data_IF_731174808778
#
_entry.id   IF_731174808778
#
_cell.length_a   1.000
_cell.length_b   1.000
_cell.length_c   1.000
_cell.angle_alpha   90.00
_cell.angle_beta   90.00
_cell.angle_gamma   90.00
#
_symmetry.space_group_name_H-M   'P 1'
#
loop_
_entity.id
_entity.type
_entity.pdbx_description
1 polymer ?
#
# COMPACT_ATOMS: atom_id res chain seq x y z
N UNK A 1 -8.54 21.71 5.88
CA UNK A 1 -7.08 22.40 6.57
C UNK A 1 -6.07 20.82 6.86
N UNK A 2 -6.59 19.42 7.34
CA UNK A 2 -5.77 18.18 7.49
C UNK A 2 -5.53 17.88 6.07
N UNK A 3 -6.17 17.90 5.18
CA UNK A 3 -6.20 17.41 3.69
C UNK A 3 -4.86 18.51 3.24
N UNK A 4 -5.11 19.56 3.43
CA UNK A 4 -4.09 20.48 2.59
C UNK A 4 -2.63 20.53 3.79
N UNK A 5 -2.60 20.04 4.41
CA UNK A 5 -1.43 19.64 5.45
C UNK A 5 -0.97 18.55 4.96
N UNK A 6 -1.49 17.49 5.25
CA UNK A 6 -0.81 16.18 4.40
C UNK A 6 -0.37 16.21 3.06
N UNK A 7 -1.17 16.50 1.93
CA UNK A 7 -1.19 16.59 0.59
C UNK A 7 -0.07 17.74 0.43
N UNK A 8 -0.10 18.85 0.70
CA UNK A 8 1.14 20.21 0.33
C UNK A 8 2.77 20.10 1.02
N UNK A 9 2.40 19.91 2.19
CA UNK A 9 3.58 19.62 2.86
C UNK A 9 4.40 18.08 3.03
N UNK A 10 6.25 17.71 3.21
CA UNK A 10 6.53 17.26 3.12
C UNK A 10 6.56 16.12 4.48
N UNK A 11 6.77 15.08 4.59
CA UNK A 11 6.63 14.37 6.40
C UNK A 11 7.61 15.20 6.87
N UNK A 12 7.07 15.70 8.26
CA UNK A 12 7.88 16.44 9.00
C UNK A 12 7.15 16.88 10.82
N UNK A 13 7.87 16.60 11.62
CA UNK A 13 7.37 16.79 12.93
C UNK A 13 5.77 17.04 13.42
N UNK A 14 5.58 18.57 12.52
CA UNK A 14 4.19 18.66 12.82
C UNK A 14 3.38 18.61 11.86
N UNK A 15 3.57 17.67 11.06
CA UNK A 15 3.04 17.16 9.93
C UNK A 15 2.32 16.02 10.65
N UNK A 16 3.20 15.10 10.95
CA UNK A 16 3.02 14.04 12.00
C UNK A 16 2.22 14.34 13.36
N UNK A 17 2.12 15.34 14.13
CA UNK A 17 1.29 15.30 15.34
C UNK A 17 0.28 15.75 14.80
N UNK A 18 0.08 16.30 13.11
CA UNK A 18 -1.77 16.62 12.61
C UNK A 18 -2.34 15.66 11.84
N UNK A 19 -1.63 15.06 11.36
CA UNK A 19 -1.90 13.97 10.52
C UNK A 19 -1.62 12.51 10.85
N UNK A 20 -0.99 12.45 11.85
CA UNK A 20 -0.11 10.89 12.49
C UNK A 20 -1.02 9.98 12.83
N UNK A 21 -2.65 10.36 13.06
CA UNK A 21 -3.97 9.84 13.38
C UNK A 21 -3.88 8.92 12.17
N UNK A 22 -3.66 9.57 11.29
CA UNK A 22 -4.39 8.82 9.72
C UNK A 22 -3.16 8.58 8.69
N UNK A 23 -1.57 8.03 9.74
CA UNK A 23 -0.43 7.80 9.16
C UNK A 23 -0.05 8.41 8.43
N UNK A 24 -0.14 9.86 8.01
CA UNK A 24 0.37 10.55 7.44
C UNK A 24 -0.11 10.30 6.08
N UNK A 25 -1.58 9.92 6.04
CA UNK A 25 -2.37 9.11 4.29
C UNK A 25 -3.07 10.28 4.11
N UNK A 26 -3.05 10.87 2.83
CA UNK A 26 -3.68 11.71 2.10
C UNK A 26 -5.20 11.25 1.67
N UNK A 27 -5.29 10.10 1.59
CA UNK A 27 -6.40 9.61 0.90
C UNK A 27 -7.25 8.97 1.91
N UNK A 28 -6.73 8.82 3.48
CA UNK A 28 -7.83 8.53 4.19
C UNK A 28 -8.30 9.62 5.29
N UNK A 29 -7.81 10.64 4.96
CA UNK A 29 -8.02 12.14 5.06
C UNK A 29 -9.22 12.40 4.01
N UNK A 30 -8.77 12.27 2.50
CA UNK A 30 -9.72 12.66 1.18
C UNK A 30 -10.53 11.95 1.82
N UNK A 31 -10.98 10.64 1.75
CA UNK A 31 -12.11 10.35 2.29
C UNK A 31 -13.36 10.64 3.35
N UNK A 32 -12.72 11.97 4.21
CA UNK A 32 -13.36 12.75 4.94
C UNK A 32 -14.10 13.54 4.49
N UNK A 33 -13.79 14.41 3.01
CA UNK A 33 -13.80 15.36 2.27
C UNK A 33 -15.49 15.24 1.80
N UNK A 34 -16.52 14.46 1.38
CA UNK A 34 -17.43 14.60 1.05
C UNK A 34 -18.38 14.40 2.12
N UNK A 35 -17.91 14.03 3.53
CA UNK A 35 -18.81 14.61 4.63
C UNK A 35 -18.91 15.64 5.08
N UNK A 36 -17.96 16.60 4.74
CA UNK A 36 -17.95 18.25 4.86
C UNK A 36 -18.45 18.51 4.07
N UNK A 37 -18.41 17.83 2.78
CA UNK A 37 -18.79 18.76 1.26
C UNK A 37 -20.73 19.09 1.32
N UNK A 38 -21.33 17.66 2.18
CA UNK A 38 -22.61 17.77 2.56
C UNK A 38 -22.97 18.64 3.38
N UNK A 39 -22.51 18.66 4.60
CA UNK A 39 -22.72 19.60 5.12
C UNK A 39 -22.93 21.10 5.08
N UNK A 40 -21.75 21.21 4.57
CA UNK A 40 -21.63 22.66 3.38
C UNK A 40 -22.85 22.73 2.19
N UNK A 41 -22.67 21.69 1.65
CA UNK A 41 -23.87 21.92 0.24
C UNK A 41 -25.44 22.03 1.38
N UNK A 42 -25.44 21.54 2.77
CA UNK A 42 -27.10 21.29 3.43
C UNK A 42 -27.57 23.06 3.62
N UNK A 43 -25.82 23.65 4.15
CA UNK A 43 -26.26 25.15 4.61
C UNK A 43 -26.26 26.03 3.72
N UNK A 44 -25.89 25.50 2.14
CA UNK A 44 -25.56 26.80 1.20
C UNK A 44 -26.77 26.29 0.62
N UNK A 45 -27.45 25.80 0.70
CA UNK A 45 -29.04 25.78 0.11
C UNK A 45 -29.83 26.43 1.09
N UNK A 46 -29.68 26.20 2.07
CA UNK A 46 -30.36 26.66 3.06
C UNK A 46 -30.30 28.45 3.37
N UNK A 47 -29.15 28.82 3.06
CA UNK A 47 -29.15 30.24 2.76
C UNK A 47 -29.44 30.75 1.63
N UNK A 48 -29.00 30.00 0.34
CA UNK A 48 -29.81 30.65 -0.71
C UNK A 48 -31.18 31.02 -0.46
N UNK A 49 -32.06 29.57 -0.29
CA UNK A 49 -33.54 29.69 -0.10
C UNK A 49 -33.92 30.59 0.93
N UNK A 50 -33.06 31.33 2.07
CA UNK A 50 -33.85 32.07 3.06
C UNK A 50 -33.47 33.47 2.76
N UNK A 51 -31.97 33.64 1.55
CA UNK A 51 -31.70 35.31 0.97
C UNK A 51 -32.44 35.13 -0.29
N UNK A 52 -33.06 36.48 0.30
CA UNK A 52 -34.56 36.86 -0.62
C UNK A 52 -33.05 37.58 -2.02
N UNK A 53 -32.69 37.49 -2.08
CA UNK A 53 -31.91 38.23 -3.43
C UNK A 53 -30.70 36.97 -3.89
N UNK A 54 -30.51 35.97 -3.40
CA UNK A 54 -30.01 35.06 -4.12
C UNK A 54 -30.98 34.00 -4.51
N UNK A 55 -31.93 33.75 -3.68
CA UNK A 55 -33.34 32.94 -4.04
C UNK A 55 -34.07 33.75 -5.43
N UNK A 56 -34.16 34.90 -5.59
CA UNK A 56 -34.61 35.46 -6.78
C UNK A 56 -33.85 35.59 -8.02
N UNK A 57 -32.39 35.63 -7.68
CA UNK A 57 -31.41 35.40 -9.08
C UNK A 57 -31.08 33.78 -9.36
N UNK A 58 -31.25 32.79 -8.53
CA UNK A 58 -31.64 31.24 -8.59
C UNK A 58 -32.79 31.38 -9.58
N UNK A 59 -33.89 31.43 -8.29
CA UNK A 59 -35.04 31.63 -9.74
C UNK A 59 -35.00 31.70 -10.61
N UNK A 60 -34.09 33.14 -11.12
CA UNK A 60 -34.39 33.42 -12.63
C UNK A 60 -33.59 32.73 -13.42
N UNK A 61 -32.59 31.97 -13.09
CA UNK A 61 -31.54 31.49 -13.58
C UNK A 61 -32.60 30.46 -14.19
N UNK A 62 -33.41 29.58 -13.37
CA UNK A 62 -33.87 28.01 -13.27
C UNK A 62 -35.40 28.36 -14.10
N UNK A 63 -35.90 29.62 -13.69
CA UNK A 63 -37.35 30.13 -14.28
C UNK A 63 -36.71 30.41 -16.05
N UNK A 64 -35.60 30.17 -16.72
CA UNK A 64 -35.89 30.84 -18.17
C UNK A 64 -36.32 29.61 -18.91
N UNK A 65 -36.61 28.41 -18.61
CA UNK A 65 -36.92 26.96 -19.03
C UNK A 65 -38.81 26.53 -18.35
N UNK A 66 -39.45 27.54 -19.11
CA UNK A 66 -41.21 26.48 -18.58
C UNK A 66 -41.92 28.12 -18.69
N UNK A 67 -42.18 28.23 -19.62
CA UNK A 67 -43.87 28.80 -20.14
C UNK A 67 -44.69 28.09 -19.57
N UNK A 68 -45.56 29.07 -19.32
CA UNK A 68 -46.59 28.50 -18.30
C UNK A 68 -47.67 27.06 -18.46
N UNK A 69 -47.47 26.37 -17.87
CA UNK A 69 -48.51 25.51 -17.50
C UNK A 69 -48.74 25.06 -15.83
N UNK A 70 -50.37 25.57 -15.44
CA UNK A 70 -50.95 25.73 -14.58
C UNK A 70 -51.45 23.89 -14.14
N UNK A 71 -50.07 22.95 -13.50
CA UNK A 71 -50.35 22.12 -12.91
C UNK A 71 -48.90 21.83 -11.78
N UNK A 72 -49.36 22.47 -10.64
CA UNK A 72 -48.41 21.96 -9.62
C UNK A 72 -47.89 20.77 -9.33
N UNK A 73 -48.85 19.81 -9.08
CA UNK A 73 -48.65 18.75 -9.18
C UNK A 73 -47.20 17.85 -10.36
N UNK A 74 -47.39 18.11 -11.08
CA UNK A 74 -46.26 17.22 -12.13
C UNK A 74 -45.42 18.26 -12.54
N UNK A 75 -45.48 19.16 -12.12
CA UNK A 75 -44.42 20.24 -12.12
C UNK A 75 -42.96 19.91 -11.03
N UNK A 76 -43.78 19.70 -9.62
CA UNK A 76 -42.91 19.11 -8.85
C UNK A 76 -42.62 17.80 -8.67
N UNK A 77 -43.19 16.85 -9.48
CA UNK A 77 -42.36 15.39 -9.71
C UNK A 77 -41.62 15.81 -10.43
N UNK A 78 -41.74 16.55 -11.96
CA UNK A 78 -40.61 16.74 -12.90
C UNK A 78 -39.48 17.51 -12.44
N UNK A 79 -39.17 18.21 -11.20
CA UNK A 79 -38.57 19.11 -10.10
C UNK A 79 -37.83 17.48 -9.37
N UNK A 80 -38.58 16.90 -8.78
CA UNK A 80 -38.01 15.79 -7.65
C UNK A 80 -37.05 15.06 -8.92
N UNK A 81 -37.74 14.72 -10.01
CA UNK A 81 -37.32 13.58 -11.00
C UNK A 81 -36.05 14.26 -11.21
N UNK A 82 -35.50 15.90 -11.79
CA UNK A 82 -34.47 16.42 -12.10
C UNK A 82 -33.54 16.22 -11.09
N UNK A 83 -33.64 16.60 -10.20
CA UNK A 83 -32.89 16.78 -8.78
C UNK A 83 -32.46 15.39 -8.15
N UNK A 84 -33.17 14.44 -8.49
CA UNK A 84 -32.95 13.08 -8.26
C UNK A 84 -31.82 12.54 -9.54
N UNK A 85 -31.93 12.66 -10.53
CA UNK A 85 -31.12 13.18 -11.88
C UNK A 85 -29.47 13.66 -11.66
N UNK A 86 -30.07 14.69 -11.31
CA UNK A 86 -28.60 15.64 -10.90
C UNK A 86 -28.07 15.02 -9.58
N UNK A 87 -28.57 14.30 -8.65
CA UNK A 87 -27.37 13.45 -7.79
C UNK A 87 -26.74 12.18 -7.84
N UNK A 88 -27.59 11.50 -8.98
CA UNK A 88 -27.37 10.40 -9.66
C UNK A 88 -26.26 10.62 -10.64
N UNK A 89 -26.52 11.66 -11.40
CA UNK A 89 -25.23 12.48 -12.35
C UNK A 89 -24.38 12.56 -11.47
N UNK A 90 -24.10 13.15 -10.11
CA UNK A 90 -22.89 14.07 -9.25
C UNK A 90 -22.69 12.53 -9.14
N UNK A 91 -23.15 11.24 -8.38
CA UNK A 91 -22.56 10.29 -7.79
C UNK A 91 -21.87 9.55 -8.91
N UNK A 92 -21.71 9.37 -9.74
CA UNK A 92 -21.80 8.67 -11.52
C UNK A 92 -20.30 9.14 -11.91
N UNK A 93 -20.23 10.51 -12.24
CA UNK A 93 -19.45 11.40 -12.60
C UNK A 93 -18.37 11.16 -11.44
N UNK A 94 -19.09 11.43 -9.92
CA UNK A 94 -17.80 11.57 -8.72
C UNK A 94 -17.24 10.15 -8.38
N UNK A 95 -17.61 9.16 -8.74
CA UNK A 95 -17.10 8.30 -7.89
C UNK A 95 -16.89 7.09 -9.01
N UNK A 96 -17.47 6.90 -10.20
CA UNK A 96 -17.37 5.48 -11.34
C UNK A 96 -15.92 5.87 -11.97
N UNK A 97 -15.90 6.97 -12.86
CA UNK A 97 -14.36 7.30 -13.41
C UNK A 97 -12.70 7.15 -12.20
N UNK A 98 -13.28 7.49 -10.87
CA UNK A 98 -12.48 7.55 -9.85
C UNK A 98 -11.92 6.07 -9.54
N UNK A 99 -13.01 5.90 -9.30
CA UNK A 99 -12.59 4.02 -8.18
C UNK A 99 -12.48 3.06 -9.63
N UNK A 100 -12.81 2.98 -11.01
CA UNK A 100 -12.58 2.42 -11.91
C UNK A 100 -10.77 2.61 -11.96
N UNK A 101 -10.16 3.87 -12.43
CA UNK A 101 -9.10 4.13 -12.33
C UNK A 101 -8.41 3.53 -11.21
N UNK A 102 -8.46 3.76 -9.89
CA UNK A 102 -7.96 3.50 -8.64
C UNK A 102 -7.62 1.63 -8.56
N UNK A 103 -8.63 1.10 -8.89
CA UNK A 103 -9.04 -0.58 -8.85
C UNK A 103 -8.01 -1.24 -10.46
N UNK A 104 -7.95 -0.57 -11.37
CA UNK A 104 -7.00 -0.58 -12.45
C UNK A 104 -5.57 -0.61 -11.76
N UNK A 105 -5.34 0.72 -11.37
CA UNK A 105 -3.85 0.97 -11.10
C UNK A 105 -3.55 -0.17 -9.67
N UNK A 106 -4.31 -0.31 -8.42
CA UNK A 106 -4.33 -1.71 -7.72
C UNK A 106 -4.08 -3.05 -8.41
N UNK A 107 -4.59 -3.67 -8.99
CA UNK A 107 -4.75 -4.22 -10.00
C UNK A 107 -3.23 -4.66 -10.62
N UNK A 108 -2.82 -3.90 -11.34
CA UNK A 108 -1.39 -3.34 -12.07
C UNK A 108 -0.18 -3.86 -10.91
N UNK A 109 -0.30 -3.72 -9.56
CA UNK A 109 0.63 -3.56 -8.73
C UNK A 109 0.63 -5.50 -8.27
N UNK A 110 -0.93 -6.42 -8.32
CA UNK A 110 -0.46 -7.20 -7.87
C UNK A 110 -0.44 -8.27 -9.43
N UNK A 111 -0.30 -7.75 -10.35
CA UNK A 111 -0.11 -8.37 -11.84
C UNK A 111 1.18 -9.08 -11.82
N UNK A 112 1.05 -10.54 -11.77
CA UNK A 112 2.30 -11.81 -12.06
C UNK A 112 2.90 -11.26 -13.41
N UNK A 113 4.24 -10.27 -13.11
CA UNK A 113 4.64 -10.20 -14.45
C UNK A 113 6.21 -10.08 -14.44
N UNK A 114 7.27 -10.66 -15.09
CA UNK A 114 8.70 -10.17 -15.11
C UNK A 114 8.82 -8.96 -14.81
N UNK A 115 8.17 -8.07 -15.20
CA UNK A 115 8.49 -6.57 -13.91
C UNK A 115 7.68 -6.31 -12.83
N UNK A 116 7.24 -7.18 -12.31
CA UNK A 116 5.93 -6.71 -11.26
C UNK A 116 6.68 -6.41 -10.14
N UNK A 117 6.37 -5.24 -9.92
CA UNK A 117 6.88 -4.47 -8.02
C UNK A 117 6.83 -5.43 -6.72
N UNK A 118 5.40 -6.48 -7.18
CA UNK A 118 5.63 -6.79 -5.52
C UNK A 118 5.88 -8.73 -5.45
N UNK A 119 5.72 -9.48 -6.29
CA UNK A 119 6.27 -10.63 -7.07
C UNK A 119 6.56 -10.49 -8.27
N UNK A 120 7.82 -10.97 -8.67
CA UNK A 120 8.01 -11.24 -10.31
C UNK A 120 7.48 -12.95 -10.51
N UNK A 121 7.46 -12.91 -11.78
CA UNK A 121 7.28 -14.43 -12.27
C UNK A 121 8.42 -15.49 -11.71
N UNK A 122 9.46 -14.94 -11.68
CA UNK A 122 10.89 -15.49 -11.42
C UNK A 122 10.82 -15.66 -9.90
N UNK A 123 10.62 -14.78 -9.02
CA UNK A 123 10.33 -15.02 -7.39
C UNK A 123 9.14 -15.71 -7.39
N UNK A 124 8.35 -15.30 -7.89
CA UNK A 124 7.04 -16.91 -8.00
C UNK A 124 7.41 -18.31 -7.99
N UNK A 125 8.49 -18.76 -8.90
CA UNK A 125 8.46 -19.58 -9.28
C UNK A 125 9.67 -20.06 -8.03
N UNK A 126 10.60 -19.35 -7.52
CA UNK A 126 11.31 -20.33 -6.10
C UNK A 126 10.16 -20.18 -5.41
N UNK A 127 8.87 -19.03 -4.86
CA UNK A 127 8.06 -19.86 -3.84
C UNK A 127 7.84 -21.13 -4.11
N UNK A 128 7.02 -21.57 -5.24
CA UNK A 128 6.78 -22.54 -5.25
C UNK A 128 7.10 -24.06 -5.04
N UNK A 129 9.01 -23.94 -5.55
CA UNK A 129 10.14 -24.86 -5.29
C UNK A 129 10.45 -24.58 -3.67
N UNK A 130 10.26 -23.77 -3.11
CA UNK A 130 10.72 -23.60 -1.47
C UNK A 130 10.54 -24.37 -0.81
N UNK A 131 10.06 -25.77 -0.83
CA UNK A 131 9.16 -27.09 -0.21
C UNK A 131 10.42 -28.24 -0.59
N UNK A 132 11.11 -27.96 -1.62
CA UNK A 132 12.42 -28.64 -2.31
C UNK A 132 13.18 -28.57 -1.23
N UNK A 133 13.78 -27.30 -0.89
CA UNK A 133 14.96 -26.49 -0.35
C UNK A 133 14.83 -26.33 1.21
N UNK A 134 13.92 -25.83 1.74
CA UNK A 134 13.89 -25.47 2.91
C UNK A 134 12.83 -26.37 3.37
N UNK A 135 13.48 -26.40 4.64
CA UNK A 135 12.49 -26.86 5.78
C UNK A 135 11.02 -26.14 6.30
N UNK A 136 10.27 -26.92 6.77
CA UNK A 136 8.76 -26.07 7.15
C UNK A 136 8.44 -25.53 8.06
N UNK A 137 10.15 -25.61 9.18
CA UNK A 137 9.93 -25.23 10.83
C UNK A 137 10.88 -23.94 10.23
N UNK A 138 11.69 -23.83 8.81
CA UNK A 138 12.76 -22.78 8.99
C UNK A 138 12.08 -21.72 8.78
N UNK A 139 12.45 -20.59 9.17
CA UNK A 139 12.25 -19.00 9.37
C UNK A 139 13.09 -18.46 8.03
N UNK A 140 12.32 -17.98 6.73
CA UNK A 140 12.92 -17.07 5.91
C UNK A 140 13.62 -15.79 6.24
N UNK A 141 15.06 -15.10 6.01
CA UNK A 141 15.24 -13.80 5.69
C UNK A 141 15.16 -13.06 4.52
N UNK A 142 14.57 -12.19 4.65
CA UNK A 142 14.38 -11.57 3.16
C UNK A 142 14.23 -9.99 3.26
N UNK A 143 14.62 -8.91 2.60
CA UNK A 143 14.62 -7.77 3.16
C UNK A 143 12.47 -7.46 2.12
N UNK A 144 12.22 -6.67 3.56
CA UNK A 144 11.33 -6.66 3.85
C UNK A 144 10.11 -5.55 3.04
N UNK A 145 10.89 -4.85 2.74
CA UNK A 145 10.46 -3.81 1.25
C UNK A 145 10.93 -4.32 -0.11
N UNK A 146 10.85 -5.77 -0.23
CA UNK A 146 10.83 -7.01 -1.71
C UNK A 146 9.37 -7.53 -1.13
N UNK A 147 9.07 -8.18 -2.63
CA UNK A 147 8.63 -9.30 -1.89
C UNK A 147 8.57 -10.70 -1.25
N UNK A 148 9.97 -10.53 -0.81
CA UNK A 148 10.37 -11.90 -0.13
C UNK A 148 9.82 -12.13 0.77
N UNK A 149 8.60 -11.38 1.93
CA UNK A 149 7.42 -11.27 2.44
C UNK A 149 6.66 -12.70 2.71
N UNK A 150 6.44 -12.21 1.30
CA UNK A 150 5.68 -13.28 0.95
C UNK A 150 5.70 -15.02 0.55
N UNK A 151 6.82 -15.21 0.76
CA UNK A 151 6.93 -16.30 1.37
C UNK A 151 5.86 -17.17 2.23
N UNK A 152 5.79 -16.51 3.32
CA UNK A 152 4.43 -17.03 3.94
C UNK A 152 3.15 -16.84 3.44
N UNK A 153 2.79 -16.28 2.35
CA UNK A 153 1.32 -16.57 1.77
C UNK A 153 1.23 -16.99 0.72
N UNK A 154 2.76 -17.73 -0.07
CA UNK A 154 2.79 -17.91 -1.65
C UNK A 154 3.62 -18.96 -1.45
N UNK A 155 4.80 -19.07 -0.79
CA UNK A 155 5.28 -19.95 -0.62
C UNK A 155 5.61 -21.10 0.58
N UNK A 156 4.64 -21.08 1.48
CA UNK A 156 4.75 -21.54 2.25
C UNK A 156 5.25 -21.78 3.79
N UNK A 157 6.08 -20.78 3.86
CA UNK A 157 6.99 -20.30 4.61
C UNK A 157 7.08 -19.05 5.19
N UNK A 158 7.79 -19.29 6.66
CA UNK A 158 7.16 -18.08 7.33
C UNK A 158 8.64 -16.97 6.65
N UNK A 159 8.19 -16.13 7.00
CA UNK A 159 9.40 -15.05 6.82
C UNK A 159 9.72 -13.87 8.07
N UNK A 160 10.72 -14.17 8.46
CA UNK A 160 11.16 -13.63 9.33
C UNK A 160 10.85 -12.02 10.02
N UNK A 161 10.25 -11.32 8.98
CA UNK A 161 9.59 -10.12 8.94
C UNK A 161 8.60 -10.13 7.78
N UNK A 162 7.56 -9.97 8.65
CA UNK A 162 6.09 -10.26 7.61
C UNK A 162 5.83 -9.15 6.76
N UNK A 163 5.99 -7.61 7.18
CA UNK A 163 6.23 -6.41 6.75
C UNK A 163 6.72 -5.49 7.26
N UNK A 164 7.33 -4.47 6.30
CA UNK A 164 7.96 -3.61 7.03
C UNK A 164 7.99 -2.84 8.74
N UNK A 165 6.86 -2.56 8.98
CA UNK A 165 6.52 -1.98 10.29
C UNK A 165 6.36 -3.36 11.62
N UNK A 166 6.77 -4.73 10.90
CA UNK A 166 6.71 -5.91 12.30
C UNK A 166 7.82 -5.74 12.92
N UNK A 167 7.62 -6.08 14.25
CA UNK A 167 8.89 -6.16 15.04
C UNK A 167 9.99 -7.18 14.90
N UNK A 168 11.09 -6.54 15.07
CA UNK A 168 12.71 -6.33 14.59
C UNK A 168 12.93 -6.89 16.12
N UNK A 169 13.59 -8.38 16.18
CA UNK A 169 14.23 -8.67 17.52
C UNK A 169 15.81 -8.05 17.59
N UNK A 170 16.03 -8.39 18.71
CA UNK A 170 17.69 -7.55 18.60
C UNK A 170 18.78 -8.92 17.70
N UNK A 171 17.94 -9.96 17.84
CA UNK A 171 18.97 -11.37 17.01
C UNK A 171 18.64 -10.94 15.57
N UNK A 172 16.94 -10.72 15.01
CA UNK A 172 17.08 -10.68 13.80
C UNK A 172 17.91 -9.04 13.10
N UNK A 173 17.62 -8.24 13.57
CA UNK A 173 18.31 -7.35 13.96
C UNK A 173 20.27 -7.17 13.45
N UNK A 174 20.69 -8.26 14.10
CA UNK A 174 21.81 -8.72 14.65
C UNK A 174 22.39 -8.99 12.61
N UNK A 175 21.39 -10.30 12.60
CA UNK A 175 21.58 -10.89 11.30
C UNK A 175 21.16 -9.27 9.98
N UNK A 176 20.17 -8.70 10.23
CA UNK A 176 20.18 -7.81 9.15
C UNK A 176 20.97 -6.73 9.29
N UNK A 177 21.82 -6.42 9.87
CA UNK A 177 23.00 -5.30 10.16
C UNK A 177 24.40 -6.24 9.88
N UNK A 178 24.53 -7.51 10.06
CA UNK A 178 25.43 -8.04 10.49
C UNK A 178 25.99 -9.56 9.48
N UNK A 179 24.99 -10.09 8.78
CA UNK A 179 25.36 -11.32 8.00
C UNK A 179 26.51 -11.16 7.19
N UNK A 180 26.96 -9.74 6.61
CA UNK A 180 28.24 -10.20 5.47
C UNK A 180 29.23 -10.71 5.96
N UNK A 181 29.29 -10.70 7.80
CA UNK A 181 30.36 -10.90 8.67
C UNK A 181 30.26 -12.62 8.95
N UNK A 182 29.05 -13.23 9.05
CA UNK A 182 28.54 -14.38 9.61
C UNK A 182 30.41 -15.66 9.63
N UNK A 183 31.02 -15.56 8.79
CA UNK A 183 32.07 -16.61 8.38
C UNK A 183 32.83 -16.14 9.58
N UNK A 184 33.18 -14.98 10.45
CA UNK A 184 33.77 -14.32 11.16
C UNK A 184 33.57 -13.78 12.77
N UNK A 185 32.17 -13.38 12.39
CA UNK A 185 31.31 -13.17 13.67
C UNK A 185 30.64 -14.26 14.06
N UNK A 186 30.96 -14.86 15.44
CA UNK A 186 30.34 -15.88 16.59
C UNK A 186 28.83 -15.40 16.62
N UNK A 187 28.56 -14.21 16.95
CA UNK A 187 27.09 -12.95 17.13
C UNK A 187 26.56 -13.37 16.40
N UNK A 188 26.61 -13.51 15.20
CA UNK A 188 25.28 -13.66 13.65
C UNK A 188 24.97 -15.16 14.08
N UNK A 189 26.03 -15.89 13.90
CA UNK A 189 25.84 -17.28 14.43
C UNK A 189 24.75 -17.80 15.51
N UNK A 190 24.50 -17.16 16.52
CA UNK A 190 23.67 -17.21 17.77
C UNK A 190 22.71 -17.01 17.26
N UNK A 191 22.60 -15.40 16.57
CA UNK A 191 20.99 -14.49 16.17
C UNK A 191 20.33 -15.60 14.72
N UNK A 192 21.16 -16.32 14.08
CA UNK A 192 20.71 -17.56 13.11
C UNK A 192 19.82 -18.36 13.86
N UNK A 193 20.77 -18.78 14.66
CA UNK A 193 20.24 -20.08 15.88
C UNK A 193 18.92 -19.93 16.54
N UNK A 194 19.45 -18.88 16.78
CA UNK A 194 18.14 -18.05 17.76
C UNK A 194 16.55 -17.69 17.30
N UNK A 195 16.60 -17.12 15.95
CA UNK A 195 16.23 -16.90 15.08
C UNK A 195 15.79 -18.52 13.74
N UNK A 196 16.60 -19.48 14.06
CA UNK A 196 16.07 -20.48 13.32
C UNK A 196 16.16 -20.56 11.72
N UNK A 197 16.85 -19.30 11.97
CA UNK A 197 16.95 -18.29 10.35
C UNK A 197 17.85 -18.86 9.51
N UNK A 198 17.98 -19.83 8.67
CA UNK A 198 19.03 -20.95 7.96
C UNK A 198 19.71 -20.38 6.84
N UNK A 199 18.37 -19.76 6.16
CA UNK A 199 17.61 -19.24 4.94
C UNK A 199 17.34 -17.84 4.38
N UNK A 200 18.16 -17.76 3.08
CA UNK A 200 17.74 -15.85 2.75
C UNK A 200 17.27 -16.45 1.43
N UNK A 201 16.26 -15.23 1.38
CA UNK A 201 15.65 -14.55 0.05
C UNK A 201 16.11 -13.74 -0.49
N UNK A 202 17.06 -13.54 -1.63
CA UNK A 202 17.70 -12.01 -2.09
C UNK A 202 17.05 -12.33 -3.49
N UNK A 203 15.87 -10.94 -3.35
CA UNK A 203 14.87 -10.78 -4.90
C UNK A 203 15.40 -9.31 -5.51
N UNK A 204 16.80 -9.21 -4.86
CA UNK A 204 17.40 -7.63 -5.95
C UNK A 204 16.81 -6.48 -4.83
N UNK A 205 16.86 -5.31 -5.62
CA UNK A 205 16.53 -3.97 -5.32
C UNK A 205 15.24 -3.53 -5.30
N UNK A 206 14.68 -4.07 -6.44
CA UNK A 206 13.44 -3.44 -6.30
C UNK A 206 12.39 -3.79 -5.83
N UNK A 207 12.22 -2.57 -5.18
CA UNK A 207 11.02 -2.47 -4.09
C UNK A 207 9.48 -1.95 -4.41
N UNK A 208 8.97 -2.43 -3.99
CA UNK A 208 7.49 -2.57 -4.17
C UNK A 208 6.94 -1.30 -3.92
N UNK A 209 7.25 0.16 -3.31
CA UNK A 209 7.18 1.20 -3.21
C UNK A 209 8.22 2.21 -3.59
N UNK A 210 9.29 1.37 -4.28
CA UNK A 210 10.78 2.63 -4.81
C UNK A 210 11.12 3.02 -3.59
N UNK A 211 12.72 3.16 -3.56
CA UNK A 211 13.64 2.74 -2.62
C UNK A 211 14.76 2.21 -2.50
N UNK A 212 15.38 2.15 -1.73
CA UNK A 212 17.07 0.98 -1.15
C UNK A 212 16.84 1.37 0.02
N UNK A 213 16.76 -0.04 0.64
CA UNK A 213 16.62 -0.01 2.38
C UNK A 213 16.68 -1.51 2.58
N UNK A 214 17.81 -2.04 1.44
CA UNK A 214 17.93 -3.50 1.57
C UNK A 214 19.10 -3.42 2.64
N UNK A 215 18.83 -3.96 3.90
CA UNK A 215 19.55 -4.75 5.16
C UNK A 215 21.17 -4.69 4.46
N UNK A 216 22.21 -3.83 5.23
CA UNK A 216 23.37 -4.33 5.12
C UNK A 216 23.94 -5.70 4.84
N UNK A 217 23.66 -6.72 6.07
CA UNK A 217 24.03 -7.85 6.21
C UNK A 217 23.70 -8.89 5.16
N UNK A 218 22.26 -8.18 4.54
CA UNK A 218 21.69 -8.93 3.35
C UNK A 218 22.77 -8.63 1.46
N UNK A 219 23.41 -7.33 1.82
CA UNK A 219 24.59 -6.69 0.73
C UNK A 219 25.18 -7.77 0.46
N UNK A 220 25.19 -7.77 -1.14
CA UNK A 220 26.36 -8.75 -1.76
C UNK A 220 26.63 -10.29 -1.00
N UNK A 221 24.90 -10.57 -1.41
CA UNK A 221 25.28 -12.74 -0.69
C UNK A 221 26.06 -13.40 -2.04
N UNK A 222 26.24 -12.91 -2.65
CA UNK A 222 27.09 -13.71 -4.02
C UNK A 222 28.45 -13.93 -3.61
N UNK A 223 28.99 -12.34 -2.79
CA UNK A 223 30.49 -12.66 -2.11
C UNK A 223 30.54 -13.14 -1.12
N UNK A 224 29.78 -13.64 -0.34
CA UNK A 224 30.07 -13.45 1.39
C UNK A 224 29.92 -15.49 1.34
N UNK A 225 31.26 -15.86 1.79
CA UNK A 225 32.01 -17.50 1.59
C UNK A 225 30.93 -18.20 2.74
N UNK A 226 30.43 -17.20 3.79
CA UNK A 226 29.49 -18.35 4.78
C UNK A 226 28.05 -18.35 4.31
N UNK A 227 27.55 -17.77 3.34
CA UNK A 227 26.61 -18.42 2.67
C UNK A 227 26.62 -19.27 1.06
N UNK A 228 25.42 -20.32 0.91
CA UNK A 228 25.62 -20.87 -0.61
C UNK A 228 24.10 -20.57 -1.43
N UNK A 229 24.82 -20.69 -2.69
CA UNK A 229 23.06 -20.44 -3.04
C UNK A 229 22.63 -21.44 -3.74
N UNK A 230 21.32 -21.97 -3.27
CA UNK A 230 20.75 -23.13 -3.03
C UNK A 230 19.75 -23.36 -4.78
N UNK A 231 19.14 -22.31 -4.61
CA UNK A 231 17.87 -22.12 -6.26
C UNK A 231 18.16 -20.82 -6.62
N UNK A 232 17.77 -20.58 -7.91
CA UNK A 232 18.13 -19.51 -8.33
C UNK A 232 16.99 -19.38 -9.58
N UNK A 233 16.16 -18.46 -9.76
CA UNK A 233 15.04 -18.34 -11.43
C UNK A 233 15.53 -16.62 -11.72
N UNK A 234 15.81 -16.08 -12.80
CA UNK A 234 16.39 -15.16 -13.37
C UNK A 234 17.34 -14.25 -12.31
N UNK A 235 16.68 -13.11 -11.68
CA UNK A 235 17.82 -12.58 -10.86
C UNK A 235 17.39 -12.81 -9.54
N UNK A 236 16.29 -13.69 -8.96
CA UNK A 236 15.67 -14.39 -7.90
C UNK A 236 16.99 -15.10 -7.27
N UNK A 237 17.29 -14.96 -6.26
CA UNK A 237 17.72 -16.07 -5.59
C UNK A 237 17.61 -16.74 -4.30
N UNK A 238 17.57 -17.97 -3.82
CA UNK A 238 17.73 -18.76 -2.50
C UNK A 238 19.13 -18.90 -2.15
N UNK A 239 19.40 -18.13 -0.83
CA UNK A 239 21.11 -19.02 -0.22
C UNK A 239 20.81 -19.95 0.92
N UNK A 240 21.56 -20.65 1.60
CA UNK A 240 21.72 -21.54 2.77
C UNK A 240 22.93 -20.26 3.54
N UNK A 241 22.34 -20.48 4.54
CA UNK A 241 23.84 -19.97 5.67
C UNK A 241 24.42 -21.05 6.27
N UNK A 242 25.71 -21.17 5.44
CA UNK A 242 26.37 -22.64 5.33
C UNK A 242 27.42 -22.29 6.96
N UNK A 243 28.04 -21.14 7.09
CA UNK A 243 28.72 -20.70 8.02
C UNK A 243 28.42 -21.18 9.52
N UNK A 244 27.33 -21.61 9.60
CA UNK A 244 26.97 -21.17 11.22
C UNK A 244 26.68 -22.75 11.70
N UNK A 245 26.94 -23.65 10.64
CA UNK A 245 26.77 -24.95 10.88
C UNK A 245 24.98 -25.34 10.98
N UNK A 246 24.76 -27.02 10.37
CA UNK A 246 23.66 -26.86 10.02
C UNK A 246 23.28 -27.93 11.37
N UNK A 247 22.43 -27.43 12.55
CA UNK A 247 21.74 -28.74 12.99
C UNK A 247 20.89 -29.90 12.09
#
# INVERSE_FOLDING_TARGET
MLFVVVSGFPISRVRSILTGVWYNDSYRIAALLPLVAVLLAAVGVEWICHNPYLSQLFKRVFRRSGSGIRRSGLRNALQYALAAVLVAVAVVVGQVGGVNKEVEQAASKYALSADSPLVSSDELAIFQRLHNDVPQDAILIGNPYTGASLSYALGDRKSAQLHILSYVSPDLQEIYDHLDAVSKDPAVCRAVRSEHSYYVLDFGLLEVHGGNHTPAGLARLDQNPGVQLVDSQGNAKLYKITACGAS
#
